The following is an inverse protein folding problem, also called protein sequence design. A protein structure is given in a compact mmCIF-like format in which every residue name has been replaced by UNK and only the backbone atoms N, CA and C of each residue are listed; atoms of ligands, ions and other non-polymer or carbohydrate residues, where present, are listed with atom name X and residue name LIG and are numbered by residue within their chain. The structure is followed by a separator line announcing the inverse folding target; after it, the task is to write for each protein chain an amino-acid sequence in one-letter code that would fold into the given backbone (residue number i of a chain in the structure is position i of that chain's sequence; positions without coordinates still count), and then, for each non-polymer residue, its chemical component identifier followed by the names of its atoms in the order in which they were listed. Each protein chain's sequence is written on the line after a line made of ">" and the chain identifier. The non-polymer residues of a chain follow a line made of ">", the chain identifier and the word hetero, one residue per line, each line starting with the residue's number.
data_IF_999337919659
#
_entry.id   IF_999337919659
#
_cell.length_a   1.000
_cell.length_b   1.000
_cell.length_c   1.000
_cell.angle_alpha   90.00
_cell.angle_beta   90.00
_cell.angle_gamma   90.00
#
_symmetry.space_group_name_H-M   'P 1'
#
loop_
_entity.id
_entity.type
_entity.pdbx_description
1 polymer ?
#
# COMPACT_ATOMS: atom_id res chain seq x y z
N UNK A 1 -11.19 62.20 25.18
CA UNK A 1 -11.30 61.10 24.84
C UNK A 1 -9.94 60.47 24.55
N UNK A 2 -9.61 59.38 25.22
CA UNK A 2 -8.66 59.13 25.84
C UNK A 2 -8.33 57.18 25.06
N UNK A 3 -7.55 57.00 23.99
CA UNK A 3 -8.00 55.66 23.41
C UNK A 3 -6.74 54.89 23.83
N UNK A 4 -7.29 54.12 24.91
CA UNK A 4 -5.90 52.80 25.43
C UNK A 4 -5.85 52.21 24.33
N UNK A 5 -4.74 51.91 24.10
CA UNK A 5 -3.99 51.06 23.59
C UNK A 5 -3.68 49.60 24.45
N UNK A 6 -4.57 48.72 24.45
CA UNK A 6 -4.15 47.54 24.84
C UNK A 6 -3.14 46.50 24.08
N UNK A 7 -2.14 46.44 24.20
CA UNK A 7 -1.03 45.40 24.03
C UNK A 7 -1.19 44.41 24.80
N UNK A 8 -1.72 43.23 23.90
CA UNK A 8 -1.70 41.80 24.20
C UNK A 8 -0.66 41.08 23.59
N UNK A 9 0.33 40.85 25.20
CA UNK A 9 1.39 40.01 24.86
C UNK A 9 0.40 39.24 24.81
N UNK A 10 0.65 38.28 23.73
CA UNK A 10 -0.09 36.75 23.31
C UNK A 10 1.57 36.54 23.41
N UNK A 11 1.88 35.38 25.16
CA UNK A 11 2.59 33.99 25.03
C UNK A 11 2.36 33.25 24.35
N UNK A 12 2.62 33.13 22.62
CA UNK A 12 3.00 32.30 21.94
C UNK A 12 3.98 30.73 23.12
N UNK A 13 3.52 29.95 23.55
CA UNK A 13 3.94 29.17 23.94
C UNK A 13 4.69 28.68 22.42
N UNK A 14 5.89 28.54 21.82
CA UNK A 14 6.46 28.18 21.10
C UNK A 14 6.46 26.04 21.57
N UNK A 15 5.65 25.91 20.87
CA UNK A 15 5.75 24.31 20.72
C UNK A 15 7.25 23.94 20.17
N UNK A 16 8.23 24.05 21.38
CA UNK A 16 9.38 23.46 20.66
C UNK A 16 9.62 22.03 20.09
N UNK A 17 10.22 22.26 19.14
CA UNK A 17 10.27 20.94 17.95
C UNK A 17 10.72 20.14 18.62
N UNK A 18 9.71 18.69 19.34
CA UNK A 18 9.38 18.15 19.84
C UNK A 18 10.99 16.92 18.89
N UNK A 19 12.31 16.96 19.25
CA UNK A 19 12.97 15.85 18.55
C UNK A 19 12.54 14.70 18.17
N UNK A 20 12.87 14.41 17.08
CA UNK A 20 11.67 12.72 16.67
C UNK A 20 12.37 12.02 17.24
N UNK A 21 11.79 11.13 18.48
CA UNK A 21 12.22 10.21 18.92
C UNK A 21 12.74 8.92 18.34
N UNK A 22 13.46 7.75 18.51
CA UNK A 22 13.73 6.71 17.91
C UNK A 22 12.78 5.51 17.60
N UNK A 23 11.81 5.61 18.52
CA UNK A 23 10.32 5.24 19.01
C UNK A 23 9.63 5.27 17.55
N UNK A 24 9.94 6.99 17.42
CA UNK A 24 8.57 7.24 16.36
C UNK A 24 9.10 6.89 14.74
N UNK A 25 10.49 6.88 14.54
CA UNK A 25 11.20 6.33 13.58
C UNK A 25 10.84 4.88 13.28
N UNK A 26 10.71 4.01 14.86
CA UNK A 26 10.74 2.81 14.38
C UNK A 26 8.94 2.29 13.69
N UNK A 27 8.03 2.96 14.62
CA UNK A 27 7.05 2.57 14.34
C UNK A 27 6.46 3.18 12.56
N UNK A 28 7.14 4.07 11.55
CA UNK A 28 6.79 4.14 10.46
C UNK A 28 7.80 3.61 9.76
N UNK A 29 8.85 3.16 9.95
CA UNK A 29 9.36 2.46 9.06
C UNK A 29 9.31 0.83 9.15
N UNK A 30 8.23 0.58 9.14
CA UNK A 30 7.47 -1.08 9.06
C UNK A 30 7.20 -0.99 7.53
N UNK A 31 7.97 -1.63 6.71
CA UNK A 31 7.35 -1.15 5.05
C UNK A 31 7.14 -2.57 4.51
N UNK A 32 5.93 -3.05 3.86
CA UNK A 32 5.28 -4.70 3.60
C UNK A 32 6.74 -4.63 2.17
N UNK A 33 6.64 -5.70 1.77
CA UNK A 33 7.38 -5.64 0.39
C UNK A 33 6.22 -5.42 -0.94
N UNK A 34 6.89 -4.95 -2.09
CA UNK A 34 6.04 -4.29 -3.09
C UNK A 34 5.40 -5.61 -3.57
N UNK A 35 5.41 -7.49 -3.03
CA UNK A 35 4.60 -8.15 -3.84
C UNK A 35 3.19 -8.19 -2.60
N UNK A 36 3.96 -8.22 -1.61
CA UNK A 36 2.93 -7.99 -0.95
C UNK A 36 1.91 -6.67 -0.91
N UNK A 37 2.15 -5.74 -1.11
CA UNK A 37 1.25 -4.58 -1.59
C UNK A 37 0.32 -4.56 -2.78
N UNK A 38 1.09 -5.51 -3.61
CA UNK A 38 0.22 -5.26 -4.84
C UNK A 38 -0.28 -6.77 -5.12
N UNK A 39 -1.08 -7.39 -4.33
CA UNK A 39 -2.27 -8.59 -4.34
C UNK A 39 -3.46 -8.36 -5.10
N UNK A 40 -3.67 -9.17 -6.27
CA UNK A 40 -5.04 -9.00 -6.74
C UNK A 40 -6.40 -8.44 -5.79
N UNK A 41 -6.72 -7.45 -6.18
CA UNK A 41 -8.28 -7.28 -5.30
C UNK A 41 -9.18 -8.23 -5.68
N UNK A 42 -9.63 -8.87 -4.52
CA UNK A 42 -10.47 -10.37 -4.65
C UNK A 42 -11.72 -9.57 -4.96
N UNK A 43 -12.83 -9.93 -6.62
CA UNK A 43 -13.88 -9.88 -6.53
C UNK A 43 -15.68 -10.43 -5.98
N UNK A 44 -16.21 -9.58 -5.44
CA UNK A 44 -17.77 -9.89 -5.40
C UNK A 44 -18.07 -9.91 -6.85
N UNK A 45 -18.76 -11.12 -6.90
CA UNK A 45 -19.48 -11.64 -8.15
C UNK A 45 -20.59 -10.66 -8.16
N UNK A 46 -21.12 -10.20 -9.77
CA UNK A 46 -22.20 -9.50 -10.19
C UNK A 46 -23.41 -10.51 -10.12
N UNK A 47 -24.43 -10.35 -9.33
CA UNK A 47 -25.50 -11.13 -9.37
C UNK A 47 -27.02 -10.61 -9.71
N UNK A 48 -27.88 -11.01 -9.89
CA UNK A 48 -29.24 -10.52 -10.32
C UNK A 48 -29.45 -9.64 -9.16
N UNK A 49 -29.41 -9.58 -7.96
CA UNK A 49 -29.86 -9.12 -6.61
C UNK A 49 -28.56 -7.80 -6.66
N UNK A 50 -27.11 -8.25 -6.64
CA UNK A 50 -26.09 -7.57 -6.57
C UNK A 50 -25.36 -6.85 -7.37
N UNK A 51 -24.58 -5.58 -7.53
CA UNK A 51 -23.55 -5.49 -8.53
C UNK A 51 -22.63 -6.07 -7.92
N UNK A 52 -21.35 -5.92 -9.31
CA UNK A 52 -19.96 -6.51 -8.72
C UNK A 52 -19.55 -5.34 -8.45
N UNK A 53 -18.53 -6.14 -7.00
CA UNK A 53 -17.38 -4.88 -5.93
C UNK A 53 -16.24 -5.72 -5.75
N UNK A 54 -15.54 -5.06 -5.45
CA UNK A 54 -14.06 -5.05 -4.86
C UNK A 54 -14.57 -5.41 -3.67
N UNK A 55 -13.75 -6.60 -2.83
CA UNK A 55 -13.10 -6.52 -1.50
C UNK A 55 -11.99 -6.10 -1.21
N UNK A 56 -11.41 -5.18 -0.14
CA UNK A 56 -10.87 -4.77 0.45
C UNK A 56 -10.08 -5.85 0.52
N UNK A 57 -8.72 -5.86 0.30
CA UNK A 57 -7.50 -6.99 0.36
C UNK A 57 -7.51 -7.46 2.05
N UNK A 58 -7.00 -8.49 2.29
CA UNK A 58 -7.50 -8.38 3.96
C UNK A 58 -6.32 -8.57 4.31
N UNK A 59 -5.51 -8.01 3.67
CA UNK A 59 -3.84 -7.51 3.80
C UNK A 59 -3.07 -6.50 2.76
N UNK A 60 -4.54 -5.10 3.17
CA UNK A 60 -4.00 -4.29 2.76
C UNK A 60 -3.03 -3.49 3.51
N UNK A 61 -2.03 -2.80 3.24
CA UNK A 61 -0.89 -2.78 3.89
C UNK A 61 -0.97 -1.26 4.68
N UNK A 62 -2.08 -0.99 4.13
CA UNK A 62 -2.69 0.58 5.31
C UNK A 62 -3.69 -0.18 6.30
N UNK A 63 -4.25 -0.84 6.27
CA UNK A 63 -5.53 -1.59 6.85
C UNK A 63 -5.20 -3.16 6.97
N UNK A 64 -4.19 -3.93 7.59
CA UNK A 64 -3.58 -5.19 7.50
C UNK A 64 -5.15 -5.95 8.45
N UNK A 65 -5.66 -6.75 7.99
CA UNK A 65 -6.74 -7.65 8.88
C UNK A 65 -5.52 -8.47 9.29
N UNK A 66 -4.49 -8.86 8.71
CA UNK A 66 -3.17 -10.21 9.65
C UNK A 66 -2.01 -9.33 9.43
N UNK A 67 -1.29 -10.02 10.35
CA UNK A 67 -0.19 -9.26 10.72
C UNK A 67 0.86 -9.61 9.00
N UNK A 68 1.19 -8.66 8.47
CA UNK A 68 2.06 -8.81 7.25
C UNK A 68 3.52 -9.55 7.30
N UNK A 69 3.38 -10.40 6.39
CA UNK A 69 4.38 -11.87 7.07
C UNK A 69 5.80 -11.26 6.25
N UNK A 70 6.04 -10.71 5.90
CA UNK A 70 6.99 -10.49 5.28
C UNK A 70 7.36 -8.64 4.84
N UNK A 71 7.57 -7.85 6.86
CA UNK A 71 8.12 -6.94 6.89
C UNK A 71 9.65 -6.23 6.53
N UNK A 72 10.38 -5.42 5.95
CA UNK A 72 11.88 -5.29 6.36
C UNK A 72 11.66 -4.27 8.11
N UNK A 73 12.35 -4.58 8.43
CA UNK A 73 12.28 -4.19 9.93
C UNK A 73 13.40 -2.80 9.88
N UNK A 74 12.90 -2.29 9.01
CA UNK A 74 14.08 -0.54 8.73
C UNK A 74 13.93 -0.01 10.05
N UNK A 75 13.21 0.04 10.64
CA UNK A 75 13.10 0.27 12.23
C UNK A 75 13.88 0.10 13.48
N UNK A 76 14.20 -1.39 13.07
CA UNK A 76 15.08 -2.04 13.67
C UNK A 76 16.62 -1.49 13.11
N UNK A 77 17.19 -1.36 12.28
CA UNK A 77 18.14 -1.49 11.76
C UNK A 77 18.75 0.22 12.08
N UNK A 78 17.36 1.34 11.78
CA UNK A 78 17.65 2.55 11.68
C UNK A 78 18.48 2.10 13.54
N UNK A 79 17.84 1.83 14.13
CA UNK A 79 18.11 2.10 16.05
C UNK A 79 19.64 1.26 16.42
N UNK A 80 20.03 0.47 15.38
CA UNK A 80 21.73 -0.12 15.42
C UNK A 80 22.33 1.15 14.83
N UNK A 81 22.04 1.99 14.27
CA UNK A 81 22.96 2.84 13.46
C UNK A 81 23.36 4.21 14.97
N UNK A 82 22.86 4.82 15.79
CA UNK A 82 22.89 5.68 16.37
C UNK A 82 22.86 6.94 16.03
N UNK A 83 21.52 7.13 15.42
CA UNK A 83 21.95 8.38 14.09
C UNK A 83 21.37 9.60 15.01
N UNK A 84 22.14 10.38 14.70
CA UNK A 84 22.02 12.34 15.20
C UNK A 84 20.85 12.60 15.43
N UNK A 85 20.74 13.57 15.72
CA UNK A 85 18.92 13.88 15.54
C UNK A 85 18.46 14.69 14.01
N UNK A 86 19.56 15.14 13.69
CA UNK A 86 19.86 16.06 12.30
C UNK A 86 19.39 14.70 11.02
N UNK A 87 19.97 13.58 11.42
CA UNK A 87 20.02 12.56 10.85
C UNK A 87 18.45 11.89 10.60
N UNK A 88 17.68 12.04 11.65
CA UNK A 88 16.52 11.26 11.94
C UNK A 88 15.19 11.95 11.53
N UNK A 89 15.58 13.23 11.38
CA UNK A 89 14.90 14.48 10.78
C UNK A 89 14.69 14.42 9.48
N UNK A 90 16.02 14.08 9.27
CA UNK A 90 16.20 13.91 7.28
C UNK A 90 15.17 12.60 7.04
N UNK A 91 15.49 11.08 7.79
CA UNK A 91 14.98 9.99 7.68
C UNK A 91 13.87 10.40 8.02
N UNK A 92 13.21 10.80 8.46
CA UNK A 92 11.55 11.13 8.42
C UNK A 92 10.96 11.56 7.44
N UNK A 93 11.78 12.39 6.96
CA UNK A 93 11.26 13.15 5.70
C UNK A 93 11.68 11.91 4.44
N UNK A 94 12.57 11.72 4.50
CA UNK A 94 12.07 10.00 3.46
C UNK A 94 11.10 9.31 3.28
N UNK A 95 10.73 9.21 4.72
CA UNK A 95 9.91 8.62 5.14
C UNK A 95 8.33 8.89 4.81
N UNK A 96 8.00 10.24 4.99
CA UNK A 96 6.86 10.72 4.41
C UNK A 96 6.88 11.03 3.27
N UNK A 97 7.94 11.00 1.81
CA UNK A 97 8.21 11.31 0.85
C UNK A 97 7.85 9.48 -0.17
N UNK A 98 8.45 8.70 0.73
CA UNK A 98 8.16 7.38 0.60
C UNK A 98 6.59 6.64 0.74
N UNK A 99 5.89 7.22 1.90
CA UNK A 99 4.48 6.77 2.30
C UNK A 99 3.31 7.51 0.92
N UNK A 100 3.69 9.06 0.09
CA UNK A 100 3.16 9.64 -0.70
C UNK A 100 3.86 8.83 -1.63
N UNK A 101 5.23 8.60 -2.42
CA UNK A 101 5.43 7.80 -3.57
C UNK A 101 4.45 6.36 -3.28
N UNK A 102 4.40 6.09 -2.79
CA UNK A 102 3.42 4.46 -2.49
C UNK A 102 1.83 4.50 -2.43
N UNK A 103 1.57 5.59 -1.81
CA UNK A 103 0.13 6.18 -2.31
C UNK A 103 -0.69 6.24 -3.50
N UNK A 104 0.52 7.50 -4.08
CA UNK A 104 0.30 7.92 -5.79
C UNK A 104 0.38 6.44 -6.53
N UNK A 105 1.04 5.39 -6.17
CA UNK A 105 1.50 4.17 -7.17
C UNK A 105 -0.07 3.19 -6.66
N UNK A 106 -0.35 2.89 -5.61
CA UNK A 106 -1.73 2.62 -4.76
C UNK A 106 -2.80 3.39 -5.57
N UNK A 107 -2.75 4.71 -5.80
CA UNK A 107 -4.01 4.93 -6.38
C UNK A 107 -4.18 5.00 -7.83
N UNK A 108 -3.51 4.88 -8.46
CA UNK A 108 -3.14 4.71 -9.74
C UNK A 108 -3.69 3.65 -10.14
N UNK A 109 -3.27 2.35 -9.44
CA UNK A 109 -3.80 0.72 -9.62
C UNK A 109 -5.40 0.66 -9.06
N UNK A 110 -5.72 1.46 -7.76
CA UNK A 110 -6.87 1.10 -7.21
C UNK A 110 -8.03 1.94 -8.68
N UNK A 111 -7.52 2.78 -9.07
CA UNK A 111 -8.59 3.83 -10.43
C UNK A 111 -8.77 3.09 -11.09
N UNK A 112 -7.88 1.93 -11.91
CA UNK A 112 -7.66 1.03 -13.06
C UNK A 112 -8.63 0.17 -12.60
N UNK A 113 -8.21 -0.42 -11.41
CA UNK A 113 -9.31 -1.53 -11.06
C UNK A 113 -10.80 -0.86 -10.88
N UNK A 114 -11.24 0.54 -10.43
CA UNK A 114 -12.47 0.69 -10.33
C UNK A 114 -12.94 0.94 -11.99
N UNK A 115 -12.25 1.19 -12.39
CA UNK A 115 -12.75 1.06 -13.97
C UNK A 115 -12.90 -0.10 -14.89
N UNK A 116 -12.31 -1.28 -14.64
CA UNK A 116 -12.82 -2.42 -14.70
C UNK A 116 -14.14 -3.21 -14.32
N UNK A 117 -14.25 -2.67 -12.89
CA UNK A 117 -15.57 -2.61 -12.21
C UNK A 117 -16.84 -1.81 -13.04
N UNK A 118 -16.61 -0.63 -13.25
CA UNK A 118 -17.91 -0.02 -13.58
C UNK A 118 -18.01 -0.25 -14.97
N UNK A 119 -17.49 -1.23 -15.39
CA UNK A 119 -17.61 -1.47 -16.60
C UNK A 119 -18.44 -2.94 -16.96
N UNK A 120 -18.21 -3.41 -15.83
CA UNK A 120 -18.68 -4.67 -15.09
C UNK A 120 -19.92 -4.70 -14.84
N UNK A 121 -20.27 -3.33 -14.12
CA UNK A 121 -21.37 -3.14 -13.42
C UNK A 121 -22.35 -2.42 -14.33
N UNK A 122 -21.95 -1.73 -15.50
CA UNK A 122 -22.67 -1.04 -16.80
C UNK A 122 -23.01 -2.28 -18.02
N UNK A 123 -22.02 -3.02 -17.99
CA UNK A 123 -22.57 -4.75 -18.90
C UNK A 123 -23.77 -4.92 -17.92
N UNK A 124 -23.58 -5.79 -16.67
CA UNK A 124 -24.50 -6.27 -15.42
C UNK A 124 -25.93 -5.05 -15.69
N UNK A 125 -26.12 -3.81 -15.88
CA UNK A 125 -27.16 -3.14 -16.14
C UNK A 125 -28.26 -3.04 -17.17
N UNK A 126 -27.00 -3.85 -18.26
CA UNK A 126 -27.81 -3.70 -19.57
C UNK A 126 -28.95 -5.63 -19.21
N UNK A 127 -28.06 -6.18 -19.11
CA UNK A 127 -28.02 -7.68 -18.86
C UNK A 127 -30.21 -7.26 -18.09
N UNK A 128 -29.71 -6.67 -17.03
CA UNK A 128 -30.94 -6.61 -15.93
C UNK A 128 -32.25 -5.76 -16.37
N UNK A 129 -31.78 -4.79 -17.70
CA UNK A 129 -32.77 -3.70 -18.21
C UNK A 129 -33.27 -4.97 -19.42
N UNK A 130 -32.86 -6.38 -20.14
CA UNK A 130 -33.41 -7.38 -20.86
C UNK A 130 -34.25 -7.93 -20.27
N UNK A 131 -33.64 -8.58 -19.34
CA UNK A 131 -34.36 -9.31 -17.89
C UNK A 131 -35.69 -8.71 -17.97
N UNK A 132 -35.59 -7.48 -17.77
CA UNK A 132 -37.14 -6.73 -17.01
C UNK A 132 -38.05 -6.24 -18.28
N UNK A 133 -37.23 -6.23 -19.50
CA UNK A 133 -38.50 -5.94 -21.10
C UNK A 133 -38.56 -7.46 -21.34
N UNK A 134 -38.02 -8.62 -20.47
CA UNK A 134 -38.20 -9.65 -21.07
C UNK A 134 -37.96 -10.15 -22.42
N UNK A 135 -37.16 -9.53 -22.69
CA UNK A 135 -36.11 -9.88 -24.42
C UNK A 135 -35.22 -11.32 -23.97
N UNK A 136 -34.54 -11.44 -22.60
CA UNK A 136 -34.19 -12.51 -22.67
C UNK A 136 -35.04 -12.97 -21.17
N UNK A 137 -35.27 -14.51 -20.89
CA UNK A 137 -35.30 -15.13 -19.72
C UNK A 137 -33.92 -15.21 -18.63
N UNK A 138 -34.76 -15.69 -18.03
CA UNK A 138 -33.54 -15.81 -16.05
C UNK A 138 -32.34 -16.60 -16.51
N UNK A 139 -32.99 -17.61 -17.43
CA UNK A 139 -31.14 -18.59 -17.61
C UNK A 139 -30.31 -17.40 -18.71
N UNK A 140 -30.78 -17.10 -19.66
CA UNK A 140 -29.95 -16.33 -20.21
C UNK A 140 -29.20 -14.97 -19.67
N UNK A 141 -29.87 -14.53 -18.62
CA UNK A 141 -29.43 -13.40 -17.91
C UNK A 141 -28.21 -14.40 -16.75
N UNK A 142 -28.56 -15.31 -16.27
CA UNK A 142 -27.34 -15.90 -15.29
C UNK A 142 -26.20 -16.12 -16.12
N UNK A 143 -26.60 -16.45 -17.35
CA UNK A 143 -25.09 -17.14 -18.35
C UNK A 143 -24.42 -15.72 -18.95
N UNK A 144 -24.90 -14.42 -19.10
CA UNK A 144 -24.45 -13.35 -19.15
C UNK A 144 -23.77 -12.78 -18.19
N UNK A 145 -24.42 -12.99 -16.77
CA UNK A 145 -23.67 -12.62 -15.54
C UNK A 145 -22.21 -13.23 -15.31
N UNK A 146 -22.85 -14.80 -15.48
CA UNK A 146 -20.95 -15.76 -15.23
C UNK A 146 -20.22 -15.23 -16.45
N UNK A 147 -20.20 -15.03 -17.90
CA UNK A 147 -19.70 -14.20 -18.73
C UNK A 147 -18.80 -12.89 -18.18
N UNK A 148 -19.52 -12.05 -18.09
CA UNK A 148 -19.19 -11.21 -17.22
C UNK A 148 -18.44 -10.86 -16.22
N UNK A 149 -18.43 -11.71 -15.04
CA UNK A 149 -18.16 -12.07 -13.91
C UNK A 149 -16.82 -12.99 -14.37
N UNK A 150 -16.47 -13.38 -15.36
CA UNK A 150 -15.44 -14.33 -15.67
C UNK A 150 -14.43 -13.39 -16.50
N UNK A 151 -14.88 -12.44 -17.31
CA UNK A 151 -14.24 -11.55 -17.79
C UNK A 151 -13.64 -10.13 -17.12
N UNK A 152 -14.54 -9.88 -16.00
CA UNK A 152 -13.90 -9.05 -15.09
C UNK A 152 -12.87 -9.83 -13.92
N UNK A 153 -12.51 -10.66 -14.19
CA UNK A 153 -11.64 -11.43 -13.29
C UNK A 153 -10.28 -11.33 -13.99
N UNK A 154 -10.52 -12.12 -15.23
CA UNK A 154 -9.40 -11.84 -16.02
C UNK A 154 -8.95 -10.69 -16.27
N UNK A 155 -9.92 -10.04 -16.36
CA UNK A 155 -9.05 -8.16 -16.90
C UNK A 155 -8.50 -7.92 -15.34
N UNK A 156 -9.07 -8.42 -13.91
CA UNK A 156 -8.44 -7.47 -12.54
C UNK A 156 -6.69 -8.22 -12.37
N UNK A 157 -6.51 -9.74 -13.06
CA UNK A 157 -5.51 -10.76 -13.17
C UNK A 157 -4.77 -10.28 -14.07
N UNK A 158 -4.85 -9.68 -14.78
CA UNK A 158 -4.01 -9.41 -16.36
C UNK A 158 -4.07 -7.66 -16.54
N UNK A 159 -4.25 -6.86 -14.90
CA UNK A 159 -4.32 -5.68 -15.66
C UNK A 159 -2.95 -4.81 -15.50
N UNK A 160 -2.64 -4.07 -16.84
CA UNK A 160 -1.14 -3.81 -16.90
C UNK A 160 -1.13 -2.83 -16.17
N UNK A 161 -1.63 -2.31 -15.32
CA UNK A 161 -1.09 -1.40 -14.53
C UNK A 161 -0.38 -1.98 -13.18
N UNK A 162 -0.68 -2.89 -13.26
CA UNK A 162 -0.15 -3.89 -12.16
C UNK A 162 1.77 -4.10 -11.95
N UNK A 163 2.04 -3.96 -13.37
CA UNK A 163 3.40 -4.12 -13.36
C UNK A 163 4.09 -3.08 -13.24
N UNK A 164 3.48 -1.76 -13.64
CA UNK A 164 3.65 -0.41 -13.20
C UNK A 164 3.66 -0.01 -12.16
N UNK A 165 2.87 -0.59 -11.35
CA UNK A 165 2.70 -0.22 -10.19
C UNK A 165 3.61 -0.98 -8.76
N UNK A 166 4.05 -2.31 -9.98
CA UNK A 166 4.88 -2.93 -9.12
C UNK A 166 6.30 -2.17 -8.97
N UNK A 167 6.54 -2.21 -10.44
CA UNK A 167 8.04 -1.35 -10.75
C UNK A 167 8.15 0.12 -9.73
N UNK A 168 7.16 0.83 -10.02
CA UNK A 168 7.05 2.29 -9.35
C UNK A 168 7.13 2.14 -7.64
N UNK A 169 6.23 0.73 -6.98
CA UNK A 169 7.16 0.99 -5.49
C UNK A 169 8.56 0.25 -5.19
N UNK A 170 8.94 -0.49 -6.38
CA UNK A 170 10.62 -0.76 -6.20
C UNK A 170 11.57 0.55 -6.16
N UNK A 171 11.03 1.74 -7.44
CA UNK A 171 11.57 2.74 -7.11
C UNK A 171 11.78 3.88 -6.18
N UNK A 172 10.38 3.72 -5.37
CA UNK A 172 9.75 4.09 -4.08
C UNK A 172 10.71 3.54 -3.31
N UNK A 173 11.04 2.44 -3.04
CA UNK A 173 11.78 2.02 -2.23
C UNK A 173 13.21 1.60 -2.52
N UNK A 174 13.66 2.19 -3.51
CA UNK A 174 14.93 2.00 -4.27
C UNK A 174 15.63 3.59 -3.71
N UNK A 175 14.87 4.81 -3.92
CA UNK A 175 14.97 6.21 -3.98
C UNK A 175 15.04 6.40 -1.96
N UNK A 176 14.04 5.52 -1.42
CA UNK A 176 14.28 5.77 0.00
C UNK A 176 15.87 5.16 0.63
N UNK A 177 16.02 4.20 -0.01
CA UNK A 177 17.73 3.76 0.84
C UNK A 177 18.66 4.20 0.22
N UNK A 178 18.34 4.97 -1.00
CA UNK A 178 19.18 5.83 -1.79
C UNK A 178 19.48 7.00 -0.83
N UNK A 179 18.10 7.53 -0.56
CA UNK A 179 18.46 8.53 0.76
C UNK A 179 18.48 8.27 2.15
N UNK A 180 18.70 7.65 2.75
CA UNK A 180 18.67 6.89 4.04
C UNK A 180 20.53 6.77 3.60
N UNK A 181 21.02 6.15 2.91
CA UNK A 181 21.96 6.07 2.98
C UNK A 181 23.06 7.61 2.53
N UNK A 182 22.30 8.27 2.02
CA UNK A 182 23.02 9.68 1.48
C UNK A 182 23.42 10.55 2.78
N UNK A 183 22.59 10.18 3.74
CA UNK A 183 23.18 11.01 5.12
C UNK A 183 23.53 10.71 6.23
N UNK A 184 23.89 9.30 5.81
CA UNK A 184 24.79 8.17 6.72
C UNK A 184 26.11 8.60 6.27
N UNK A 185 26.95 8.48 7.93
CA UNK A 185 28.84 8.24 7.65
C UNK A 185 29.02 6.85 7.12
N UNK A 186 30.36 6.56 6.43
CA UNK A 186 30.74 5.51 5.99
C UNK A 186 30.22 4.15 6.53
N UNK A 187 30.61 4.34 8.27
CA UNK A 187 30.76 3.93 9.15
C UNK A 187 29.46 2.88 9.16
N UNK A 188 28.60 4.11 9.22
CA UNK A 188 27.17 3.84 9.42
C UNK A 188 26.27 2.95 8.26
N UNK A 189 27.05 3.56 6.96
CA UNK A 189 26.44 2.67 5.42
C UNK A 189 27.22 1.62 5.45
N UNK A 190 27.93 0.46 6.09
CA UNK A 190 28.37 -0.18 6.30
C UNK A 190 27.67 -1.09 7.09
N UNK A 191 27.15 -0.47 8.08
CA UNK A 191 26.55 -1.31 8.93
C UNK A 191 25.28 -1.52 8.60
N UNK A 192 24.70 -0.74 8.02
CA UNK A 192 22.95 -0.59 6.94
C UNK A 192 23.26 -1.17 6.54
N UNK A 193 24.15 -1.95 5.16
CA UNK A 193 24.22 -2.57 4.26
C UNK A 193 23.96 -3.89 4.79
N UNK A 194 25.17 -4.35 5.82
CA UNK A 194 25.06 -5.39 6.26
C UNK A 194 23.62 -5.81 7.06
N UNK A 195 23.25 -5.15 8.23
CA UNK A 195 21.87 -5.10 8.43
C UNK A 195 20.59 -5.78 7.59
N UNK A 196 20.50 -5.04 6.60
CA UNK A 196 19.61 -5.13 5.48
C UNK A 196 19.77 -6.28 4.68
N UNK A 197 21.16 -6.61 4.16
CA UNK A 197 21.16 -8.34 3.83
C UNK A 197 20.70 -8.90 5.12
N UNK A 198 21.44 -9.00 6.42
CA UNK A 198 20.81 -10.28 7.06
C UNK A 198 19.23 -10.12 6.96
N UNK A 199 18.46 -9.29 7.06
CA UNK A 199 17.39 -9.39 6.88
C UNK A 199 16.09 -9.53 5.46
N UNK A 200 17.47 -9.14 4.55
CA UNK A 200 16.93 -9.58 3.23
C UNK A 200 17.16 -11.53 3.03
N UNK A 201 17.53 -12.01 4.09
CA UNK A 201 18.24 -13.44 3.72
C UNK A 201 17.51 -14.51 4.83
N UNK A 202 17.24 -13.33 5.75
CA UNK A 202 15.91 -14.17 6.88
C UNK A 202 14.66 -14.61 6.48
N UNK A 203 14.11 -13.26 5.02
CA UNK A 203 12.65 -13.72 4.52
C UNK A 203 12.44 -15.07 3.54
N UNK A 204 13.79 -16.01 3.69
CA UNK A 204 13.67 -17.28 2.96
C UNK A 204 13.87 -18.27 3.98
N UNK A 205 14.11 -18.27 5.24
CA UNK A 205 14.33 -19.08 6.31
C UNK A 205 13.19 -19.83 6.61
N UNK A 206 12.44 -19.96 6.01
CA UNK A 206 11.21 -21.10 6.45
C UNK A 206 12.25 -22.35 6.08
N UNK A 207 13.00 -23.29 6.47
CA UNK A 207 13.53 -24.62 5.87
C UNK A 207 12.30 -25.72 5.68
N UNK A 208 12.17 -25.89 4.42
CA UNK A 208 11.90 -26.56 3.96
C UNK A 208 11.76 -27.73 4.49
N UNK A 209 10.44 -28.32 5.33
CA UNK A 209 10.06 -29.61 5.78
C UNK A 209 9.22 -29.79 6.09
N UNK A 210 7.93 -30.80 5.39
CA UNK A 210 6.77 -31.24 5.88
C UNK A 210 5.92 -30.84 4.32
N UNK A 211 5.81 -31.72 3.52
CA UNK A 211 4.64 -31.83 3.37
C UNK A 211 3.20 -31.79 2.90
N UNK A 212 3.02 -32.26 1.73
CA UNK A 212 1.67 -31.95 1.52
C UNK A 212 1.46 -31.79 -0.37
N UNK A 213 1.84 -32.61 -0.96
CA UNK A 213 0.70 -32.42 -2.28
C UNK A 213 -0.74 -31.98 -1.76
N UNK A 214 -1.61 -31.06 -2.88
CA UNK A 214 -2.85 -30.90 -2.64
C UNK A 214 -3.35 -31.34 -3.69
N UNK A 215 -4.78 -31.75 -3.96
CA UNK A 215 -5.23 -32.27 -4.72
C UNK A 215 -5.98 -31.21 -5.75
#
# INVERSE_FOLDING_TARGET
>A
MTIGLIAFVGCNKLNDPVSPNTQDLILIANIPAETEMCIPSQLNEATLDKPAMLLTPNDDPFYPMRPIKFMTPLGRILKELILTDEQKAQIREFFNAYHDCVKSAMTALRESEKQILDQANQARRQVMEQLKSGAIDRQTAMEQLRQINQRTREALMNNPVRQQTLEQLKNCWDTLISNIKSVLTDEQNALFDQLLAKYRDNRGGGKGNGGGTRP
#
